data_IF_491452423930
#
_entry.id   IF_491452423930
#
_cell.length_a   1.000
_cell.length_b   1.000
_cell.length_c   1.000
_cell.angle_alpha   90.00
_cell.angle_beta   90.00
_cell.angle_gamma   90.00
#
_symmetry.space_group_name_H-M   'P 1'
#
loop_
_entity.id
_entity.type
_entity.pdbx_description
1 polymer ?
#
# COMPACT_ATOMS: atom_id res chain seq x y z
N UNK A 1 -36.14 39.85 -37.43
CA UNK A 1 -35.90 40.92 -36.39
C UNK A 1 -34.34 40.39 -35.94
N UNK A 2 -33.53 41.20 -35.86
CA UNK A 2 -31.85 41.17 -35.72
C UNK A 2 -32.10 41.73 -34.15
N UNK A 3 -31.24 41.06 -32.92
CA UNK A 3 -30.49 41.48 -32.23
C UNK A 3 -29.16 40.59 -31.79
N UNK A 4 -28.78 41.26 -32.29
CA UNK A 4 -27.22 40.42 -31.38
C UNK A 4 -26.22 41.00 -30.18
N UNK A 5 -25.64 40.27 -29.47
CA UNK A 5 -24.46 40.07 -28.75
C UNK A 5 -24.72 41.02 -27.18
N UNK A 6 -24.02 40.79 -26.74
CA UNK A 6 -22.49 40.72 -25.87
C UNK A 6 -21.92 39.51 -24.85
N UNK A 7 -20.93 39.67 -25.42
CA UNK A 7 -20.21 38.53 -24.29
C UNK A 7 -19.33 39.41 -22.83
N UNK A 8 -20.13 38.74 -21.67
CA UNK A 8 -19.43 39.55 -20.26
C UNK A 8 -18.39 38.84 -19.49
N UNK A 9 -16.98 39.01 -19.73
CA UNK A 9 -15.78 38.99 -19.32
C UNK A 9 -15.54 39.19 -18.01
N UNK A 10 -15.86 38.64 -16.55
CA UNK A 10 -15.09 38.60 -15.50
C UNK A 10 -13.71 37.76 -14.97
N UNK A 11 -12.80 39.05 -14.70
CA UNK A 11 -11.44 38.64 -14.62
C UNK A 11 -11.82 38.83 -13.12
N UNK A 12 -11.55 37.65 -12.54
CA UNK A 12 -11.35 37.84 -10.51
C UNK A 12 -9.73 37.47 -10.70
N UNK A 13 -9.10 38.51 -9.91
CA UNK A 13 -7.10 38.23 -9.99
C UNK A 13 -7.49 37.42 -8.45
N UNK A 14 -6.77 36.54 -8.10
CA UNK A 14 -6.74 35.53 -6.61
C UNK A 14 -5.15 36.30 -6.64
N UNK A 15 -5.08 36.60 -5.54
CA UNK A 15 -3.83 37.48 -5.77
C UNK A 15 -2.87 36.49 -4.31
N UNK A 16 -1.67 35.62 -4.36
CA UNK A 16 -0.68 35.26 -4.85
C UNK A 16 -0.19 35.76 -2.77
N UNK A 17 -0.82 35.01 -1.49
CA UNK A 17 0.01 35.39 -0.26
C UNK A 17 1.14 34.08 0.41
N UNK A 18 2.53 34.69 -0.06
CA UNK A 18 3.53 34.16 0.61
C UNK A 18 3.62 33.76 1.73
N UNK A 19 3.76 32.93 2.67
CA UNK A 19 4.07 32.98 4.34
C UNK A 19 5.06 32.24 3.87
N UNK A 20 6.93 33.13 3.79
CA UNK A 20 7.62 32.48 4.41
C UNK A 20 7.69 32.10 5.72
N UNK A 21 8.36 30.65 6.17
CA UNK A 21 8.89 30.42 7.71
C UNK A 21 10.14 30.26 7.50
N UNK A 22 10.88 31.26 8.64
CA UNK A 22 12.85 31.82 8.42
C UNK A 22 13.09 30.71 9.63
N UNK A 23 14.37 30.65 9.26
CA UNK A 23 14.93 29.41 10.18
C UNK A 23 15.51 30.39 11.53
N UNK A 24 15.80 28.45 12.10
CA UNK A 24 16.50 28.44 13.75
C UNK A 24 17.40 27.84 13.52
N UNK A 25 18.86 28.25 13.32
CA UNK A 25 19.88 26.96 13.56
C UNK A 25 20.87 27.72 14.86
N UNK A 26 20.64 26.78 15.99
CA UNK A 26 21.37 27.76 17.04
C UNK A 26 21.91 26.68 18.04
N UNK A 27 22.84 25.71 18.09
CA UNK A 27 24.17 25.93 18.21
C UNK A 27 25.14 24.86 18.57
N UNK A 28 26.27 24.42 18.05
CA UNK A 28 27.00 23.65 18.66
C UNK A 28 27.68 24.42 19.98
N UNK A 29 27.57 23.21 21.41
CA UNK A 29 28.29 22.98 22.29
C UNK A 29 28.63 21.08 22.33
N UNK A 30 29.81 21.28 22.18
CA UNK A 30 30.81 20.11 22.76
C UNK A 30 30.56 20.22 24.29
N UNK A 31 30.19 19.11 24.51
CA UNK A 31 30.69 18.89 26.46
C UNK A 31 30.42 16.61 26.01
N UNK A 32 31.80 16.23 26.11
CA UNK A 32 32.28 15.27 27.09
C UNK A 32 32.10 14.03 27.00
N UNK A 33 32.68 12.66 26.77
CA UNK A 33 33.43 11.87 27.47
C UNK A 33 34.55 11.19 26.58
N UNK A 34 35.55 10.78 27.29
CA UNK A 34 36.99 10.53 26.71
C UNK A 34 37.38 9.32 26.65
N UNK A 35 37.81 9.30 25.18
CA UNK A 35 39.26 8.11 25.15
C UNK A 35 39.32 6.93 25.86
N UNK A 36 39.54 6.02 25.01
CA UNK A 36 40.14 4.41 24.88
C UNK A 36 40.33 3.88 23.77
N UNK A 37 41.89 3.84 23.54
CA UNK A 37 42.35 3.50 21.87
C UNK A 37 42.37 1.96 21.35
N UNK A 38 42.95 2.03 20.64
CA UNK A 38 42.70 0.30 19.83
C UNK A 38 43.64 -0.43 20.18
N UNK A 39 43.65 -1.59 19.79
CA UNK A 39 44.83 -2.87 19.38
C UNK A 39 43.93 -3.92 18.78
N UNK A 40 44.57 -4.70 17.53
CA UNK A 40 44.04 -5.53 16.99
C UNK A 40 44.79 -6.70 16.93
N UNK A 41 44.21 -7.77 16.25
CA UNK A 41 44.98 -9.23 15.72
C UNK A 41 45.26 -10.37 17.10
N UNK A 42 44.66 -10.72 16.73
CA UNK A 42 44.89 -12.66 15.80
C UNK A 42 43.90 -13.97 16.48
N UNK A 43 44.39 -14.56 15.30
CA UNK A 43 43.66 -16.09 15.11
C UNK A 43 43.99 -17.34 15.79
N UNK A 44 42.73 -18.02 16.62
CA UNK A 44 43.14 -19.38 16.68
C UNK A 44 41.49 -19.70 16.90
N UNK A 45 41.50 -20.99 16.53
CA UNK A 45 40.74 -22.11 16.65
C UNK A 45 41.64 -23.50 16.57
N UNK A 46 41.65 -24.82 17.52
CA UNK A 46 40.39 -25.19 17.70
C UNK A 46 40.66 -26.75 19.24
N UNK A 47 39.36 -26.85 19.68
CA UNK A 47 39.13 -28.00 20.18
C UNK A 47 39.47 -28.43 21.58
N UNK A 48 38.55 -29.32 22.64
CA UNK A 48 39.10 -29.52 23.54
C UNK A 48 37.69 -30.47 24.37
N UNK A 49 37.22 -31.47 24.02
CA UNK A 49 36.18 -32.18 24.24
C UNK A 49 36.65 -32.91 25.84
N UNK A 50 35.28 -33.42 26.20
CA UNK A 50 35.50 -34.31 27.55
C UNK A 50 35.35 -33.39 28.81
N UNK A 51 34.84 -34.24 29.99
CA UNK A 51 33.41 -35.32 30.22
C UNK A 51 33.06 -34.95 31.71
N UNK A 52 31.47 -34.76 32.03
CA UNK A 52 31.39 -34.46 33.38
C UNK A 52 30.31 -34.80 34.02
N UNK A 53 29.73 -35.66 34.42
CA UNK A 53 28.38 -36.04 34.51
C UNK A 53 27.95 -35.59 35.65
N UNK A 54 26.78 -35.20 35.84
CA UNK A 54 25.28 -35.66 36.76
C UNK A 54 24.28 -34.40 36.53
N UNK A 55 23.09 -35.58 36.10
CA UNK A 55 21.76 -35.34 36.05
C UNK A 55 20.93 -35.56 37.53
N UNK A 56 19.45 -34.91 38.05
CA UNK A 56 19.12 -33.92 37.31
C UNK A 56 18.46 -33.60 38.59
N UNK A 57 17.83 -32.06 38.08
CA UNK A 57 16.74 -31.53 38.81
C UNK A 57 15.76 -30.72 38.21
N UNK A 58 14.87 -30.79 37.90
CA UNK A 58 13.53 -30.35 37.51
C UNK A 58 13.13 -28.97 37.88
N UNK A 59 13.11 -27.95 37.29
CA UNK A 59 12.40 -26.93 37.65
C UNK A 59 11.81 -26.54 35.95
N UNK A 60 10.68 -25.73 36.53
CA UNK A 60 10.22 -25.54 35.49
C UNK A 60 10.16 -24.03 34.68
N UNK A 61 10.70 -23.59 33.47
CA UNK A 61 10.82 -22.66 33.33
C UNK A 61 10.41 -22.23 31.65
N UNK A 62 9.25 -22.48 31.32
CA UNK A 62 9.00 -22.79 29.85
C UNK A 62 9.27 -21.00 29.40
N UNK A 63 10.20 -20.72 28.56
CA UNK A 63 10.43 -19.75 27.74
C UNK A 63 9.87 -20.37 26.38
N UNK A 64 8.66 -20.06 26.40
CA UNK A 64 7.84 -20.60 25.15
C UNK A 64 8.43 -18.95 23.58
N UNK A 65 9.28 -19.24 22.43
CA UNK A 65 9.70 -18.48 22.03
C UNK A 65 8.35 -18.06 21.16
N UNK A 66 8.28 -17.02 20.88
CA UNK A 66 6.98 -16.38 20.21
C UNK A 66 7.17 -17.51 18.73
N UNK A 67 6.04 -18.31 18.84
CA UNK A 67 6.12 -19.29 17.55
C UNK A 67 5.72 -17.99 16.19
N UNK A 68 6.11 -17.28 15.87
CA UNK A 68 5.43 -16.87 14.23
C UNK A 68 5.21 -17.43 13.64
N UNK A 69 3.88 -17.79 13.21
CA UNK A 69 2.92 -18.56 12.48
C UNK A 69 3.52 -17.90 11.53
N UNK A 70 4.40 -18.97 10.59
CA UNK A 70 4.98 -18.17 9.61
C UNK A 70 3.86 -18.52 8.72
N UNK A 71 2.97 -18.37 7.90
CA UNK A 71 2.00 -18.42 7.04
C UNK A 71 2.14 -19.69 6.15
N UNK A 72 1.86 -21.28 6.38
CA UNK A 72 2.50 -22.08 5.29
C UNK A 72 2.24 -21.90 4.64
N UNK A 73 2.54 -21.89 3.48
CA UNK A 73 2.70 -21.95 1.91
C UNK A 73 1.49 -22.79 1.72
N UNK A 74 0.74 -21.95 0.70
CA UNK A 74 -0.61 -23.07 0.33
C UNK A 74 -0.28 -24.11 -0.21
N UNK A 75 -0.81 -25.26 0.23
CA UNK A 75 -0.74 -26.36 -0.68
C UNK A 75 -0.86 -26.17 -2.16
N UNK A 76 -0.65 -27.20 -2.85
CA UNK A 76 -0.64 -26.93 -4.45
C UNK A 76 -2.04 -27.56 -4.40
N UNK A 77 -3.47 -26.67 -4.70
CA UNK A 77 -4.53 -27.45 -4.90
C UNK A 77 -6.24 -26.79 -3.94
N UNK A 78 -5.29 -25.92 -2.85
CA UNK A 78 -6.53 -25.03 -2.22
C UNK A 78 -6.39 -23.61 -2.52
N UNK A 79 -7.56 -23.60 -3.93
CA UNK A 79 -7.67 -21.78 -4.19
C UNK A 79 -8.09 -21.18 -3.18
N UNK A 80 -7.56 -20.76 -2.06
CA UNK A 80 -7.65 -19.76 -0.78
C UNK A 80 -7.77 -18.60 -1.71
N UNK A 81 -9.12 -18.41 -1.54
CA UNK A 81 -9.47 -16.47 -1.62
C UNK A 81 -8.73 -15.96 -1.52
N UNK A 82 -7.72 -15.05 -2.07
CA UNK A 82 -6.77 -13.57 -1.67
C UNK A 82 -7.72 -13.07 -0.74
N UNK A 83 -6.79 -12.73 0.36
CA UNK A 83 -7.05 -11.92 1.71
C UNK A 83 -7.22 -10.24 1.10
N UNK A 84 -8.44 -9.73 1.54
CA UNK A 84 -8.59 -8.15 0.81
C UNK A 84 -7.65 -7.49 1.32
N UNK A 85 -6.52 -7.54 2.48
CA UNK A 85 -5.74 -6.76 2.89
C UNK A 85 -4.48 -6.42 1.56
N UNK A 86 -4.28 -7.97 1.35
CA UNK A 86 -3.20 -8.20 -0.02
C UNK A 86 -3.56 -7.73 -1.41
N UNK A 87 -4.90 -8.22 -1.77
CA UNK A 87 -5.95 -7.20 -2.74
C UNK A 87 -5.19 -5.99 -2.89
N UNK A 88 -5.59 -5.19 -1.60
CA UNK A 88 -5.72 -3.59 -1.27
C UNK A 88 -4.37 -3.12 -1.68
N UNK A 89 -2.76 -4.03 -0.86
CA UNK A 89 -2.03 -3.62 -1.26
C UNK A 89 -1.14 -3.70 -2.79
N UNK A 90 -2.28 -4.30 -3.47
CA UNK A 90 -1.61 -4.24 -4.97
C UNK A 90 -2.71 -2.96 -5.48
N UNK A 91 -3.99 -2.76 -4.91
CA UNK A 91 -4.29 -1.38 -5.06
C UNK A 91 -3.14 -0.18 -4.84
N UNK A 92 -2.89 -0.22 -3.95
CA UNK A 92 -2.10 1.07 -3.58
C UNK A 92 -1.12 1.19 -3.89
N UNK A 93 -0.04 0.47 -4.43
CA UNK A 93 1.07 0.09 -5.61
C UNK A 93 0.79 1.29 -6.54
N UNK A 94 -0.19 1.17 -7.17
CA UNK A 94 -0.66 2.00 -8.25
C UNK A 94 -0.99 3.56 -8.21
N UNK A 95 -0.75 4.19 -6.79
CA UNK A 95 -1.66 5.58 -6.52
C UNK A 95 -0.41 6.56 -6.74
N UNK A 96 0.79 6.13 -6.90
CA UNK A 96 1.83 7.17 -7.39
C UNK A 96 2.25 7.07 -8.81
N UNK A 97 1.24 6.01 -9.95
CA UNK A 97 1.66 6.07 -11.21
C UNK A 97 0.27 6.69 -11.49
N UNK A 98 0.41 6.89 -12.97
CA UNK A 98 -0.31 7.97 -13.83
C UNK A 98 0.09 7.81 -15.55
N UNK A 99 -1.02 8.42 -16.31
CA UNK A 99 -0.71 8.25 -17.24
C UNK A 99 -0.11 9.57 -18.53
N UNK A 100 0.86 10.18 -17.05
CA UNK A 100 1.17 11.66 -18.12
C UNK A 100 2.42 11.23 -18.61
N UNK A 101 3.25 10.08 -18.74
CA UNK A 101 4.15 9.71 -19.52
C UNK A 101 3.52 8.62 -20.70
N UNK A 102 3.09 9.26 -22.29
CA UNK A 102 2.70 8.71 -22.83
C UNK A 102 2.99 6.94 -23.19
N UNK A 103 3.91 6.49 -22.96
CA UNK A 103 4.51 5.67 -23.15
C UNK A 103 3.68 4.23 -22.20
N UNK A 104 4.03 4.32 -20.83
CA UNK A 104 3.53 3.66 -19.57
C UNK A 104 1.91 4.35 -19.86
N UNK A 105 1.40 4.79 -20.07
CA UNK A 105 -0.27 5.30 -19.80
C UNK A 105 -1.04 3.46 -20.14
N UNK A 106 -0.81 2.78 -21.13
CA UNK A 106 -1.43 1.54 -21.36
C UNK A 106 -1.36 0.49 -20.32
N UNK A 107 -0.03 0.44 -19.83
CA UNK A 107 0.00 -0.42 -19.07
C UNK A 107 -0.24 0.06 -17.05
N UNK A 108 -0.55 1.15 -17.38
CA UNK A 108 -0.91 1.89 -15.79
C UNK A 108 -2.25 1.39 -15.58
N UNK A 109 -3.09 1.61 -17.01
CA UNK A 109 -4.46 1.67 -16.62
C UNK A 109 -4.96 0.37 -16.97
N UNK A 110 -4.14 -0.69 -17.86
CA UNK A 110 -4.76 -2.18 -17.17
C UNK A 110 -4.22 -2.35 -16.12
N UNK A 111 -3.43 -2.07 -15.45
CA UNK A 111 -3.20 -2.44 -13.64
C UNK A 111 -4.16 -2.01 -12.82
N UNK A 112 -4.32 -1.01 -13.04
CA UNK A 112 -5.33 -0.05 -12.35
C UNK A 112 -6.39 -0.94 -12.53
N UNK A 113 -7.04 -1.37 -13.92
CA UNK A 113 -8.21 -2.13 -13.85
C UNK A 113 -8.07 -3.11 -13.18
N UNK A 114 -6.87 -3.98 -13.41
CA UNK A 114 -6.83 -5.75 -12.87
C UNK A 114 -6.92 -5.54 -11.43
N UNK A 115 -6.39 -4.32 -10.52
CA UNK A 115 -6.23 -4.77 -9.53
C UNK A 115 -7.60 -3.72 -8.60
N UNK A 116 -8.12 -3.18 -9.12
CA UNK A 116 -9.52 -2.98 -9.15
C UNK A 116 -10.27 -4.63 -8.94
N UNK A 117 -10.60 -5.53 -10.29
CA UNK A 117 -10.68 -6.43 -10.32
C UNK A 117 -10.30 -7.42 -9.28
N UNK A 118 -9.02 -7.49 -8.82
CA UNK A 118 -8.42 -8.07 -7.78
C UNK A 118 -9.37 -8.31 -6.26
N UNK A 119 -9.21 -6.42 -6.05
CA UNK A 119 -10.40 -6.30 -4.53
C UNK A 119 -11.42 -6.89 -5.09
N UNK A 120 -12.61 -6.52 -6.25
CA UNK A 120 -13.51 -7.13 -6.04
C UNK A 120 -13.51 -8.13 -5.92
N UNK A 121 -12.81 -9.32 -5.95
CA UNK A 121 -13.09 -11.13 -5.85
C UNK A 121 -12.30 -10.86 -4.45
N UNK A 122 -11.77 -10.48 -4.29
CA UNK A 122 -11.29 -10.17 -2.83
C UNK A 122 -12.04 -9.65 -1.80
N UNK A 123 -13.15 -8.77 -1.68
CA UNK A 123 -13.76 -8.40 -0.65
C UNK A 123 -15.27 -9.18 -0.72
N UNK A 124 -15.29 -9.97 -2.16
CA UNK A 124 -17.02 -11.00 -2.39
C UNK A 124 -16.51 -12.14 -2.19
N UNK A 125 -15.69 -12.73 -2.03
CA UNK A 125 -14.96 -13.58 -1.23
C UNK A 125 -14.63 -13.79 0.08
N UNK A 126 -14.38 -12.59 1.03
CA UNK A 126 -14.34 -12.41 2.11
C UNK A 126 -15.16 -13.10 3.15
N UNK A 127 -14.43 -13.66 4.26
CA UNK A 127 -14.96 -14.83 5.59
C UNK A 127 -16.73 -13.67 5.78
N UNK A 128 -16.60 -12.28 6.07
CA UNK A 128 -17.35 -11.43 6.25
C UNK A 128 -18.44 -11.10 5.57
N UNK A 129 -18.26 -11.47 3.82
CA UNK A 129 -19.09 -11.84 2.91
C UNK A 129 -19.30 -10.10 2.21
N UNK A 130 -19.61 -9.70 1.11
CA UNK A 130 -19.75 -9.03 -0.15
C UNK A 130 -20.42 -7.74 0.76
N UNK A 131 -21.69 -8.05 1.94
CA UNK A 131 -21.86 -6.96 2.43
C UNK A 131 -21.25 -6.06 3.12
N UNK A 132 -20.41 -6.68 3.45
CA UNK A 132 -19.36 -5.51 4.63
C UNK A 132 -18.40 -4.65 3.48
N UNK A 133 -18.25 -4.97 2.24
CA UNK A 133 -17.54 -3.78 1.53
C UNK A 133 -18.95 -3.39 0.45
N UNK A 134 -19.93 -2.58 1.16
CA UNK A 134 -20.75 -2.66 0.34
C UNK A 134 -20.66 -1.26 -0.81
N UNK A 135 -19.92 -0.55 -0.27
CA UNK A 135 -19.41 0.87 -1.24
C UNK A 135 -18.11 0.57 -2.05
N UNK A 136 -17.31 -0.08 -1.51
CA UNK A 136 -16.15 -0.27 -2.55
C UNK A 136 -16.67 -1.33 -3.80
N UNK A 137 -17.23 -2.72 -3.60
CA UNK A 137 -18.05 -3.38 -4.80
C UNK A 137 -18.97 -2.44 -5.58
N UNK A 138 -19.98 -1.61 -4.89
CA UNK A 138 -20.79 -0.94 -5.75
C UNK A 138 -19.79 -0.14 -6.59
N UNK A 139 -18.89 0.72 -6.62
CA UNK A 139 -18.13 1.38 -7.42
C UNK A 139 -17.35 0.91 -8.04
N UNK A 140 -17.26 -0.60 -7.66
CA UNK A 140 -16.23 -1.84 -9.04
C UNK A 140 -17.55 -2.02 -10.27
N UNK A 141 -18.46 -2.25 -9.77
CA UNK A 141 -19.59 -2.72 -10.58
C UNK A 141 -20.18 -1.61 -11.65
N UNK A 142 -20.09 -0.46 -10.83
CA UNK A 142 -20.17 0.90 -11.95
C UNK A 142 -19.06 0.90 -12.90
N UNK A 143 -18.08 0.72 -12.85
CA UNK A 143 -16.78 0.83 -13.56
C UNK A 143 -16.87 -0.62 -14.55
N UNK A 144 -17.22 -1.39 -13.99
CA UNK A 144 -17.68 -2.77 -14.99
C UNK A 144 -18.36 -2.17 -15.81
N UNK A 145 -19.85 -1.58 -15.56
CA UNK A 145 -21.07 -1.20 -16.31
C UNK A 145 -20.34 -0.48 -17.37
N UNK A 146 -19.35 0.60 -17.24
CA UNK A 146 -19.40 1.53 -18.10
C UNK A 146 -18.45 1.04 -19.18
N UNK A 147 -17.50 0.12 -18.62
CA UNK A 147 -16.29 -0.79 -19.55
C UNK A 147 -17.25 -1.71 -20.60
N UNK A 148 -18.22 -2.43 -19.96
CA UNK A 148 -18.98 -3.12 -20.65
C UNK A 148 -17.96 -4.57 -20.88
N UNK A 149 -17.18 -5.17 -20.18
CA UNK A 149 -15.86 -6.01 -20.11
C UNK A 149 -15.20 -5.63 -21.47
N UNK A 150 -15.26 -4.45 -22.39
CA UNK A 150 -14.29 -4.33 -22.74
C UNK A 150 -12.71 -3.63 -22.26
N UNK A 151 -11.48 -4.41 -22.14
CA UNK A 151 -10.13 -4.30 -21.68
C UNK A 151 -9.55 -3.70 -22.70
N UNK A 152 -9.87 -3.31 -23.86
CA UNK A 152 -8.96 -2.84 -24.68
C UNK A 152 -7.98 -1.31 -23.86
N UNK A 153 -7.08 -0.68 -24.39
CA UNK A 153 -6.68 0.34 -23.99
C UNK A 153 -7.58 1.96 -24.68
N UNK A 154 -8.14 1.47 -25.77
CA UNK A 154 -8.89 2.66 -25.81
C UNK A 154 -10.31 2.39 -25.09
N UNK A 155 -10.37 1.75 -24.82
CA UNK A 155 -11.92 1.72 -23.92
C UNK A 155 -11.40 2.17 -22.77
N UNK A 156 -9.97 2.03 -21.73
CA UNK A 156 -9.77 1.71 -20.54
C UNK A 156 -9.18 3.84 -21.13
N UNK A 157 -8.46 3.75 -21.75
CA UNK A 157 -8.15 5.50 -21.63
C UNK A 157 -9.24 6.27 -22.03
N UNK A 158 -10.56 5.82 -22.68
CA UNK A 158 -11.99 6.66 -22.82
C UNK A 158 -12.83 6.36 -21.51
N UNK A 159 -12.15 5.70 -20.52
CA UNK A 159 -12.56 5.85 -18.75
C UNK A 159 -11.51 6.44 -18.05
N UNK A 160 -10.57 6.36 -18.08
CA UNK A 160 -9.39 6.91 -17.62
C UNK A 160 -10.25 7.33 -16.46
N UNK A 161 -10.68 8.61 -16.01
CA UNK A 161 -11.03 9.28 -14.99
C UNK A 161 -11.91 8.64 -14.18
N UNK A 162 -12.69 7.52 -14.98
CA UNK A 162 -13.52 6.71 -13.98
C UNK A 162 -12.62 5.55 -13.48
N UNK A 163 -11.60 5.14 -13.73
CA UNK A 163 -10.89 4.40 -13.13
C UNK A 163 -9.70 4.69 -11.76
N UNK A 164 -9.27 5.67 -12.26
CA UNK A 164 -8.21 6.40 -11.70
C UNK A 164 -9.28 6.86 -10.39
N UNK A 165 -10.46 7.77 -10.57
CA UNK A 165 -11.24 7.73 -9.63
C UNK A 165 -12.08 7.02 -8.73
N UNK A 166 -12.16 5.64 -9.20
CA UNK A 166 -13.00 4.48 -8.42
C UNK A 166 -11.63 4.08 -7.98
N UNK A 167 -10.47 3.70 -8.31
CA UNK A 167 -8.95 3.54 -7.14
C UNK A 167 -8.97 4.48 -5.94
N UNK A 168 -9.34 5.39 -6.23
CA UNK A 168 -8.68 6.51 -5.38
C UNK A 168 -9.96 6.77 -4.31
N UNK A 169 -11.23 6.90 -4.37
CA UNK A 169 -12.38 6.11 -3.61
C UNK A 169 -12.41 4.59 -2.96
N UNK A 170 -11.89 3.96 -3.30
CA UNK A 170 -11.66 2.72 -2.65
C UNK A 170 -10.40 2.77 -1.85
N UNK A 171 -9.46 3.74 -2.41
CA UNK A 171 -8.14 3.67 -0.80
C UNK A 171 -8.58 4.42 -0.22
N UNK A 172 -9.72 5.64 -0.53
CA UNK A 172 -10.29 6.58 0.74
C UNK A 172 -11.23 5.86 1.63
N UNK A 173 -11.81 5.02 1.45
CA UNK A 173 -12.73 4.15 2.12
C UNK A 173 -12.22 3.30 2.75
N UNK A 174 -10.97 2.02 2.56
CA UNK A 174 -10.51 1.35 3.18
C UNK A 174 -9.59 1.81 3.83
N UNK A 175 -9.38 3.22 3.94
CA UNK A 175 -8.30 3.79 5.13
C UNK A 175 -8.92 4.23 6.11
N UNK A 176 -10.84 4.77 5.47
CA UNK A 176 -11.49 5.13 6.62
C UNK A 176 -11.91 3.88 7.65
N UNK A 177 -11.40 2.75 6.91
CA UNK A 177 -12.36 1.62 7.62
C UNK A 177 -11.33 0.00 7.83
N UNK A 178 -10.04 0.87 8.65
CA UNK A 178 -9.00 -0.25 8.88
C UNK A 178 -9.08 -1.93 8.82
N UNK A 179 -10.45 -1.83 10.29
CA UNK A 179 -10.75 -3.06 11.00
C UNK A 179 -11.28 -3.68 9.40
N UNK A 180 -11.62 -3.65 8.39
CA UNK A 180 -12.42 -4.09 7.78
C UNK A 180 -11.73 -5.14 6.85
N UNK A 181 -10.75 -4.99 6.62
CA UNK A 181 -9.52 -5.73 5.67
C UNK A 181 -8.24 -5.87 6.40
N UNK A 182 -8.03 -5.80 7.85
CA UNK A 182 -6.90 -6.27 8.79
C UNK A 182 -6.82 -7.98 9.19
#
# INVERSE_FOLDING_TARGET
MVKSSTPGTVVVAVALALFGVSCGASGTDDNGAPTGTPTSVTTTAPAGQEAGDASPTADAGGSAAPTGTQDASPLPGTTSVERVRDAFAGLQATLNDSCADPGNCPYFLGRVHDELQRMDRAMKGDAKGPGHFPEPIALIGKLNGALDGDRSFENLKKHQSLLIGTRDRINTWMQGHPDDYR
#
